data_IF_344564454945
#
_entry.id   IF_344564454945
#
_cell.length_a   1.000
_cell.length_b   1.000
_cell.length_c   1.000
_cell.angle_alpha   90.00
_cell.angle_beta   90.00
_cell.angle_gamma   90.00
#
_symmetry.space_group_name_H-M   'P 1'
#
loop_
_entity.id
_entity.type
_entity.pdbx_description
1 polymer ?
#
# COMPACT_ATOMS: atom_id res chain seq x y z
N UNK A 1 -30.14 12.99 -1.11
CA UNK A 1 -28.90 12.15 -0.20
C UNK A 1 -27.64 12.70 -0.88
N UNK A 2 -26.86 13.59 0.25
CA UNK A 2 -25.38 13.82 -0.42
C UNK A 2 -24.68 12.58 0.58
N UNK A 3 -24.00 11.78 -0.43
CA UNK A 3 -23.12 10.76 -0.36
C UNK A 3 -22.01 11.93 0.06
N UNK A 4 -21.80 11.36 1.26
CA UNK A 4 -20.34 12.14 2.09
C UNK A 4 -19.36 11.21 1.16
N UNK A 5 -18.64 12.23 0.50
CA UNK A 5 -17.33 11.55 -0.28
C UNK A 5 -16.28 12.21 0.11
N UNK A 6 -15.49 10.92 1.03
CA UNK A 6 -14.46 11.77 1.39
C UNK A 6 -13.20 10.57 0.63
N UNK A 7 -12.28 11.82 0.46
CA UNK A 7 -11.30 11.09 -0.07
C UNK A 7 -10.26 10.79 0.17
N UNK A 8 -9.62 9.77 0.69
CA UNK A 8 -8.24 9.66 1.51
C UNK A 8 -7.13 9.70 1.19
N UNK A 9 -6.51 9.79 -0.32
CA UNK A 9 -5.46 9.86 -0.95
C UNK A 9 -5.80 10.01 -2.39
N UNK A 10 -4.81 11.11 -3.29
CA UNK A 10 -5.15 11.12 -4.63
C UNK A 10 -3.69 10.67 -5.25
N UNK A 11 -3.64 10.44 -6.20
CA UNK A 11 -2.53 10.30 -7.31
C UNK A 11 -2.54 10.47 -8.57
N UNK A 12 -1.52 10.75 -9.18
CA UNK A 12 -1.41 10.78 -10.94
C UNK A 12 -0.72 10.20 -11.76
N UNK A 13 -1.12 9.14 -12.48
CA UNK A 13 -0.63 8.61 -13.55
C UNK A 13 0.13 9.20 -14.19
N UNK A 14 1.06 8.85 -15.26
CA UNK A 14 2.00 8.95 -16.11
C UNK A 14 1.19 9.84 -17.39
N UNK A 15 -0.04 8.83 -17.55
CA UNK A 15 -0.76 9.27 -18.58
C UNK A 15 -1.93 10.64 -18.22
N UNK A 16 -2.17 10.76 -16.81
CA UNK A 16 -3.26 11.68 -16.73
C UNK A 16 -4.13 11.43 -16.07
N UNK A 17 -4.09 10.32 -15.73
CA UNK A 17 -5.73 9.98 -14.79
C UNK A 17 -5.53 9.88 -13.37
N UNK A 18 -6.22 10.18 -12.75
CA UNK A 18 -6.68 10.27 -11.58
C UNK A 18 -7.36 9.44 -10.58
N UNK A 19 -6.24 9.14 -9.75
CA UNK A 19 -6.78 7.55 -8.98
C UNK A 19 -7.21 8.20 -7.39
N UNK A 20 -8.16 8.18 -7.07
CA UNK A 20 -8.51 8.33 -5.78
C UNK A 20 -8.50 7.15 -4.84
N UNK A 21 -8.40 6.92 -3.79
CA UNK A 21 -8.90 5.55 -2.48
C UNK A 21 -9.82 6.14 -1.75
N UNK A 22 -10.90 5.17 -2.65
CA UNK A 22 -12.02 4.78 -1.59
C UNK A 22 -12.19 3.50 -0.59
N UNK A 23 -11.98 3.07 -0.16
CA UNK A 23 -12.02 1.67 0.75
C UNK A 23 -11.49 0.98 0.56
N UNK A 24 -11.89 0.20 -0.04
CA UNK A 24 -10.80 -1.24 -0.99
C UNK A 24 -10.81 -0.64 -2.44
N UNK A 25 -11.04 0.24 -2.85
CA UNK A 25 -11.04 0.84 -4.60
C UNK A 25 -10.18 1.38 -4.65
N UNK A 26 -9.61 1.64 -6.04
CA UNK A 26 -8.82 2.98 -6.66
C UNK A 26 -10.30 3.30 -7.76
N UNK A 27 -10.71 4.63 -7.28
CA UNK A 27 -12.03 5.31 -8.34
C UNK A 27 -11.01 5.97 -9.40
N UNK A 28 -11.13 6.05 -10.40
CA UNK A 28 -10.38 6.37 -11.55
C UNK A 28 -10.86 7.47 -12.74
N UNK A 29 -10.59 8.58 -12.48
CA UNK A 29 -10.66 9.44 -13.20
C UNK A 29 -9.88 9.90 -14.51
N UNK A 30 -10.29 9.95 -15.84
CA UNK A 30 -9.11 10.37 -16.69
C UNK A 30 -8.83 11.75 -17.33
N UNK A 31 -8.08 12.54 -18.09
CA UNK A 31 -7.50 13.99 -18.16
C UNK A 31 -8.69 14.83 -18.46
N UNK A 32 -9.58 13.96 -18.94
CA UNK A 32 -11.43 15.24 -19.23
C UNK A 32 -11.90 15.32 -18.62
N UNK A 33 -11.96 14.43 -17.41
CA UNK A 33 -12.56 14.41 -15.83
C UNK A 33 -13.67 13.60 -15.78
N UNK A 34 -13.72 12.77 -17.02
CA UNK A 34 -14.53 11.64 -17.13
C UNK A 34 -14.54 10.36 -15.93
N UNK A 35 -15.59 9.71 -15.00
CA UNK A 35 -15.54 8.78 -14.37
C UNK A 35 -15.34 7.43 -15.38
N UNK A 36 -14.15 6.82 -14.94
CA UNK A 36 -13.98 5.57 -15.25
C UNK A 36 -13.84 4.45 -14.91
N UNK A 37 -14.09 4.15 -13.89
CA UNK A 37 -14.97 2.91 -13.12
C UNK A 37 -14.02 3.03 -11.58
N UNK A 38 -13.81 1.47 -10.92
CA UNK A 38 -13.18 1.33 -10.03
C UNK A 38 -12.28 0.28 -10.22
N UNK A 39 -11.05 0.31 -10.01
CA UNK A 39 -9.55 -0.58 -10.11
C UNK A 39 -9.18 -0.76 -8.41
N UNK A 40 -9.05 -2.05 -8.30
CA UNK A 40 -8.55 -2.85 -7.46
C UNK A 40 -9.61 -3.26 -6.56
N UNK A 41 -11.01 -3.20 -7.19
CA UNK A 41 -11.84 -3.78 -6.39
C UNK A 41 -11.27 -5.41 -6.45
N UNK A 42 -10.83 -5.75 -4.92
CA UNK A 42 -10.72 -7.32 -5.04
C UNK A 42 -12.01 -8.09 -5.67
N UNK A 43 -11.52 -9.14 -6.86
CA UNK A 43 -12.58 -9.69 -7.69
C UNK A 43 -13.61 -10.11 -6.57
N UNK A 44 -14.91 -9.78 -6.15
CA UNK A 44 -15.58 -10.68 -6.07
C UNK A 44 -16.14 -11.12 -7.15
N UNK A 45 -15.25 -10.99 -7.99
CA UNK A 45 -15.16 -11.90 -9.24
C UNK A 45 -15.59 -13.52 -8.82
N UNK A 46 -16.48 -14.18 -9.73
CA UNK A 46 -17.05 -15.15 -10.11
C UNK A 46 -15.64 -16.05 -9.96
N UNK A 47 -14.86 -16.63 -8.47
CA UNK A 47 -14.32 -17.38 -8.00
C UNK A 47 -15.02 -19.21 -8.01
N UNK A 48 -14.64 -20.05 -9.26
CA UNK A 48 -15.47 -21.36 -9.34
C UNK A 48 -15.60 -21.59 -7.75
N UNK A 49 -14.48 -21.07 -7.36
CA UNK A 49 -14.33 -21.44 -5.39
C UNK A 49 -15.10 -21.34 -5.05
N UNK A 50 -15.63 -20.05 -4.87
CA UNK A 50 -16.81 -19.33 -4.13
C UNK A 50 -18.21 -19.81 -4.61
N UNK A 51 -18.39 -20.21 -5.81
CA UNK A 51 -19.71 -20.74 -6.72
C UNK A 51 -19.61 -22.09 -6.04
N UNK A 52 -18.68 -22.92 -5.90
CA UNK A 52 -18.82 -24.04 -5.46
C UNK A 52 -18.96 -24.01 -3.76
N UNK A 53 -18.42 -22.94 -2.82
CA UNK A 53 -18.49 -22.98 -1.57
C UNK A 53 -19.72 -22.78 -1.50
N UNK A 54 -20.87 -21.65 -2.13
CA UNK A 54 -21.82 -21.26 -1.96
C UNK A 54 -22.77 -22.57 -2.33
N UNK A 55 -22.52 -23.51 -3.30
CA UNK A 55 -23.32 -24.21 -3.17
C UNK A 55 -23.32 -25.75 -2.24
N UNK A 56 -22.12 -26.00 -2.09
CA UNK A 56 -21.80 -27.15 -0.46
C UNK A 56 -21.49 -26.99 0.22
N UNK A 57 -21.31 -25.83 0.63
CA UNK A 57 -20.94 -25.34 2.30
C UNK A 57 -21.97 -25.05 2.84
N UNK A 58 -22.54 -25.55 4.41
CA UNK A 58 -23.31 -25.01 5.22
C UNK A 58 -23.29 -23.64 5.76
N UNK A 59 -24.59 -23.35 5.75
CA UNK A 59 -24.88 -21.90 6.41
C UNK A 59 -23.83 -21.05 7.11
N UNK A 60 -23.21 -21.78 8.43
CA UNK A 60 -22.00 -21.57 9.13
C UNK A 60 -20.69 -21.31 8.82
N UNK A 61 -20.46 -22.24 7.78
CA UNK A 61 -19.15 -21.89 6.80
C UNK A 61 -19.33 -20.96 5.90
N UNK A 62 -20.70 -20.66 5.15
CA UNK A 62 -20.60 -20.06 4.33
C UNK A 62 -20.81 -18.01 5.04
N UNK A 63 -20.92 -18.33 6.61
CA UNK A 63 -20.84 -17.24 7.13
C UNK A 63 -19.82 -16.46 7.34
N UNK A 64 -18.97 -17.61 7.60
CA UNK A 64 -17.66 -17.46 8.32
C UNK A 64 -16.46 -16.75 6.50
N UNK A 65 -16.82 -17.40 5.42
CA UNK A 65 -16.54 -17.01 4.40
C UNK A 65 -16.71 -15.77 3.51
N UNK A 66 -17.94 -15.44 4.14
CA UNK A 66 -18.27 -14.07 3.89
C UNK A 66 -17.93 -12.45 4.32
N UNK A 67 -17.60 -13.07 5.53
CA UNK A 67 -16.92 -12.08 6.82
C UNK A 67 -15.74 -11.38 6.12
N UNK A 68 -15.13 -11.93 5.46
CA UNK A 68 -13.23 -11.75 5.71
C UNK A 68 -13.47 -10.48 4.30
N UNK A 69 -13.87 -9.83 4.72
CA UNK A 69 -13.58 -8.33 3.55
C UNK A 69 -11.87 -7.95 3.44
N UNK A 70 -11.63 -7.82 2.05
CA UNK A 70 -10.42 -7.24 2.17
C UNK A 70 -10.10 -5.73 2.94
N UNK A 71 -8.73 -5.61 3.16
CA UNK A 71 -8.42 -4.76 4.19
C UNK A 71 -8.42 -3.17 3.03
N UNK A 72 -8.90 -2.25 4.11
CA UNK A 72 -9.05 -0.56 3.07
C UNK A 72 -7.43 -0.29 2.67
N UNK A 73 -7.65 0.46 1.69
CA UNK A 73 -6.33 0.69 1.23
C UNK A 73 -5.78 2.31 2.22
N UNK A 74 -4.49 2.59 2.40
CA UNK A 74 -4.31 3.99 3.21
C UNK A 74 -3.25 4.71 2.56
N UNK A 75 -2.58 4.36 1.56
CA UNK A 75 -1.88 4.97 0.67
C UNK A 75 -1.38 4.08 -0.27
N UNK A 76 -1.24 5.08 -1.54
CA UNK A 76 -0.58 4.21 -3.24
C UNK A 76 0.39 5.40 -3.46
N UNK A 77 1.04 4.58 -4.37
CA UNK A 77 1.90 5.69 -5.39
C UNK A 77 1.58 4.90 -6.88
N UNK A 78 1.94 5.54 -8.00
CA UNK A 78 2.07 4.91 -8.92
C UNK A 78 3.59 5.21 -10.06
N UNK A 79 3.70 3.49 -9.89
CA UNK A 79 5.06 3.89 -10.87
C UNK A 79 4.95 4.29 -12.19
N UNK A 80 6.18 4.50 -12.64
CA UNK A 80 6.14 4.79 -14.23
C UNK A 80 6.15 3.83 -15.52
N UNK A 81 6.13 2.50 -14.43
CA UNK A 81 5.65 1.05 -15.43
C UNK A 81 3.91 1.59 -15.49
N UNK A 82 3.40 2.41 -14.62
CA UNK A 82 1.65 2.60 -14.66
C UNK A 82 0.79 1.49 -13.97
N UNK A 83 1.58 1.00 -12.88
CA UNK A 83 1.13 -0.02 -11.57
C UNK A 83 1.08 1.05 -10.25
N UNK A 84 -0.55 0.23 -9.64
CA UNK A 84 -0.39 1.15 -8.37
C UNK A 84 0.25 0.26 -7.25
N UNK A 85 0.92 1.08 -6.30
CA UNK A 85 1.30 0.40 -5.57
C UNK A 85 0.66 0.71 -4.12
N UNK A 86 0.48 0.21 -3.36
CA UNK A 86 -0.89 0.34 -2.54
C UNK A 86 -0.59 -0.24 -0.95
N UNK A 87 -0.71 0.22 -0.09
CA UNK A 87 -0.60 -0.02 1.62
C UNK A 87 -1.92 0.00 2.13
N UNK A 88 -1.89 -1.46 3.32
CA UNK A 88 -3.14 -1.78 3.76
C UNK A 88 -3.21 -1.34 5.12
N UNK A 89 -4.51 -1.11 5.80
CA UNK A 89 -4.07 -0.17 7.23
C UNK A 89 -4.06 -1.67 8.24
N UNK A 90 -4.82 -2.77 7.28
CA UNK A 90 -4.33 -4.38 8.63
C UNK A 90 -3.42 -5.03 7.65
N UNK A 91 -2.71 -5.81 8.39
CA UNK A 91 -1.73 -6.76 7.76
C UNK A 91 -1.88 -8.06 8.57
N UNK A 92 -2.50 -8.95 8.47
CA UNK A 92 -2.35 -10.19 9.10
C UNK A 92 -1.15 -10.89 8.44
N UNK A 93 -1.33 -10.90 7.42
CA UNK A 93 -0.56 -11.40 6.54
C UNK A 93 0.82 -10.83 6.40
N UNK A 94 1.59 -11.18 5.24
CA UNK A 94 3.27 -10.87 4.43
C UNK A 94 2.02 -9.81 3.50
N UNK A 95 2.78 -8.91 2.53
CA UNK A 95 2.64 -8.42 1.39
C UNK A 95 1.51 -7.36 1.41
N UNK A 96 2.15 -6.59 2.85
CA UNK A 96 1.71 -5.24 3.02
C UNK A 96 1.50 -3.92 1.83
N UNK A 97 2.43 -3.81 1.13
CA UNK A 97 2.98 -3.19 0.09
C UNK A 97 2.13 -4.17 -1.58
N UNK A 98 1.06 -3.64 -2.37
CA UNK A 98 0.54 -4.65 -3.13
C UNK A 98 0.71 -3.66 -4.37
N UNK A 99 1.14 -4.65 -5.75
CA UNK A 99 1.40 -4.17 -6.85
C UNK A 99 0.21 -4.51 -7.71
N UNK A 100 -0.37 -3.44 -8.06
CA UNK A 100 -1.78 -3.68 -8.65
C UNK A 100 -1.43 -3.21 -10.30
N UNK A 101 -2.23 -4.00 -11.25
CA UNK A 101 -1.91 -3.40 -12.61
C UNK A 101 -3.61 -2.85 -12.74
N UNK A 102 -4.03 -2.56 -13.93
CA UNK A 102 -4.63 -1.68 -14.29
C UNK A 102 -6.28 -2.53 -14.27
N UNK A 103 -6.20 -3.72 -14.51
CA UNK A 103 -7.42 -4.20 -14.23
C UNK A 103 -7.51 -4.90 -12.95
N UNK A 104 -7.07 -4.17 -11.93
CA UNK A 104 -7.30 -4.16 -10.80
C UNK A 104 -6.44 -5.43 -10.19
N UNK A 105 -5.80 -6.13 -10.51
CA UNK A 105 -5.03 -7.64 -10.28
C UNK A 105 -3.69 -7.42 -9.46
N UNK A 106 -3.52 -7.60 -8.04
CA UNK A 106 -2.46 -8.11 -7.39
C UNK A 106 -1.36 -8.98 -8.53
N UNK A 107 -0.37 -8.24 -8.68
CA UNK A 107 0.44 -8.89 -9.45
C UNK A 107 1.56 -9.27 -8.78
N UNK A 108 1.44 -9.45 -7.49
CA UNK A 108 2.50 -10.12 -6.18
C UNK A 108 2.16 -10.34 -5.46
N UNK A 109 1.53 -11.56 -5.56
CA UNK A 109 0.39 -12.35 -4.42
C UNK A 109 1.08 -13.61 -3.68
N UNK A 110 2.25 -13.48 -4.29
CA UNK A 110 3.05 -14.80 -3.43
C UNK A 110 4.49 -14.01 -2.99
N UNK A 111 4.87 -13.30 -3.57
CA UNK A 111 6.12 -12.70 -3.07
C UNK A 111 5.88 -11.30 -2.75
N UNK A 112 5.74 -10.67 -1.86
CA UNK A 112 5.32 -9.45 -1.33
C UNK A 112 6.09 -8.84 -0.77
N UNK A 113 6.13 -7.25 -0.78
CA UNK A 113 6.62 -6.47 0.10
C UNK A 113 6.46 -6.24 1.27
N UNK A 114 7.22 -6.32 1.99
CA UNK A 114 7.01 -6.25 3.78
C UNK A 114 6.79 -7.47 3.95
N UNK A 115 7.68 -8.49 3.93
CA UNK A 115 7.43 -10.00 4.40
C UNK A 115 7.67 -9.52 6.00
N UNK A 116 7.31 -10.61 6.71
CA UNK A 116 7.33 -10.57 8.24
C UNK A 116 9.09 -11.25 8.67
N UNK A 117 9.38 -10.11 9.77
CA UNK A 117 11.02 -10.35 10.23
C UNK A 117 11.03 -10.57 11.85
N UNK A 118 11.84 -10.94 11.85
CA UNK A 118 11.83 -11.53 13.17
C UNK A 118 12.86 -10.28 13.89
N UNK A 119 11.89 -10.07 15.26
CA UNK A 119 12.69 -9.14 16.26
C UNK A 119 13.35 -9.33 16.90
N UNK A 120 14.67 -9.36 17.39
CA UNK A 120 15.11 -10.00 18.33
C UNK A 120 15.25 -9.75 19.61
N UNK A 121 14.86 -8.55 19.68
CA UNK A 121 14.03 -7.44 21.33
C UNK A 121 13.09 -7.87 21.56
N UNK A 122 12.28 -8.42 21.15
CA UNK A 122 10.70 -8.93 21.51
C UNK A 122 10.52 -10.27 22.01
N UNK A 123 11.40 -11.06 21.09
CA UNK A 123 11.80 -12.67 20.42
C UNK A 123 10.39 -12.55 19.20
N UNK A 124 9.85 -12.24 18.76
CA UNK A 124 8.32 -12.28 17.88
C UNK A 124 8.43 -12.09 16.63
N UNK A 125 7.90 -12.60 15.87
CA UNK A 125 8.17 -12.22 14.46
C UNK A 125 6.97 -11.28 14.50
N UNK A 126 7.00 -9.80 13.57
CA UNK A 126 6.84 -8.93 13.36
C UNK A 126 5.78 -8.88 11.83
N UNK A 127 4.95 -8.44 11.40
CA UNK A 127 4.51 -7.95 10.28
C UNK A 127 4.39 -6.74 9.87
N UNK A 128 5.74 -5.86 8.92
CA UNK A 128 5.57 -4.27 9.03
C UNK A 128 4.08 -4.11 8.78
N UNK A 129 3.63 -2.43 9.49
CA UNK A 129 2.95 -1.98 8.68
C UNK A 129 2.97 -0.43 8.04
N UNK A 130 2.80 -0.53 7.13
CA UNK A 130 3.50 0.33 6.00
C UNK A 130 2.05 1.26 6.12
N UNK A 131 2.59 2.81 6.64
CA UNK A 131 1.42 3.89 6.46
C UNK A 131 1.95 4.79 5.22
N UNK A 132 2.94 4.20 4.37
CA UNK A 132 3.23 5.28 3.50
C UNK A 132 3.99 4.39 2.35
N UNK A 133 3.73 4.90 1.16
CA UNK A 133 4.68 3.72 -0.10
C UNK A 133 5.08 5.12 -0.81
N UNK A 134 5.98 4.95 -1.68
CA UNK A 134 6.57 5.82 -2.96
C UNK A 134 7.24 4.89 -3.43
N UNK A 135 7.23 5.11 -4.59
CA UNK A 135 8.26 4.58 -6.00
C UNK A 135 8.77 5.68 -6.52
N UNK A 136 10.12 5.54 -6.68
CA UNK A 136 11.31 5.74 -7.20
C UNK A 136 11.62 5.14 -8.74
N UNK A 137 12.59 5.89 -9.09
CA UNK A 137 13.28 5.63 -10.57
C UNK A 137 13.83 4.18 -10.72
N UNK A 138 13.42 3.54 -11.95
CA UNK A 138 13.80 1.99 -12.05
C UNK A 138 13.19 1.05 -11.10
N UNK A 139 11.91 1.82 -10.30
CA UNK A 139 11.13 0.60 -9.64
C UNK A 139 11.25 0.04 -8.92
N UNK A 140 12.57 0.97 -7.99
CA UNK A 140 12.39 1.04 -6.12
C UNK A 140 10.63 1.28 -5.68
N UNK A 141 11.06 0.48 -4.55
CA UNK A 141 9.90 0.62 -3.63
C UNK A 141 10.00 1.04 -2.36
N UNK A 142 10.04 1.98 -1.71
CA UNK A 142 9.82 2.41 -0.47
C UNK A 142 8.76 2.20 0.44
N UNK A 143 8.81 1.66 1.40
CA UNK A 143 7.95 1.89 2.29
C UNK A 143 8.09 2.44 3.49
N UNK A 144 7.19 3.34 4.29
CA UNK A 144 7.54 3.84 5.80
C UNK A 144 6.75 2.90 6.35
N UNK A 145 7.62 2.52 7.61
CA UNK A 145 6.64 1.75 8.29
C UNK A 145 6.13 2.45 10.08
N UNK A 146 5.06 2.21 9.85
CA UNK A 146 4.82 2.91 11.24
C UNK A 146 4.91 2.92 12.62
N UNK A 147 5.51 1.41 13.05
CA UNK A 147 5.77 1.21 14.08
C UNK A 147 7.09 1.63 14.73
N UNK A 148 8.07 0.97 13.45
CA UNK A 148 9.30 1.09 14.18
C UNK A 148 9.87 2.69 13.49
N UNK A 149 9.30 3.40 12.68
CA UNK A 149 9.74 4.80 12.68
C UNK A 149 10.52 4.52 11.59
N UNK A 150 10.41 3.44 10.45
CA UNK A 150 11.59 2.95 9.65
C UNK A 150 11.04 3.65 8.03
N UNK A 151 12.27 3.16 7.50
CA UNK A 151 11.80 3.25 5.59
C UNK A 151 12.52 1.97 5.31
N UNK A 152 12.13 1.02 4.44
CA UNK A 152 12.22 0.02 3.82
C UNK A 152 12.53 0.21 2.10
N UNK A 153 13.44 -0.27 1.94
CA UNK A 153 13.60 0.12 0.69
C UNK A 153 13.47 -0.84 -0.13
N UNK A 154 13.23 -1.70 -1.39
CA UNK A 154 12.94 -2.75 -2.22
C UNK A 154 13.54 -2.81 -3.38
N UNK A 155 13.90 -3.51 -3.97
CA UNK A 155 14.14 -3.70 -5.49
C UNK A 155 12.37 -4.05 -6.01
N UNK A 156 12.21 -3.88 -7.34
CA UNK A 156 11.04 -4.17 -8.42
C UNK A 156 10.58 -5.67 -8.02
N UNK A 157 11.57 -6.62 -7.86
CA UNK A 157 11.39 -8.06 -7.49
C UNK A 157 11.50 -8.14 -5.90
N UNK A 158 10.65 -7.15 -6.00
CA UNK A 158 10.85 -7.21 -3.86
C UNK A 158 11.47 -7.65 -2.72
N UNK A 159 13.07 -7.81 -3.39
CA UNK A 159 13.92 -7.95 -2.20
C UNK A 159 14.09 -6.99 -1.63
N UNK A 160 14.32 -7.31 -0.01
CA UNK A 160 14.97 -6.06 0.52
C UNK A 160 16.55 -5.41 0.54
N UNK A 161 16.51 -4.65 0.31
CA UNK A 161 17.80 -3.79 0.28
C UNK A 161 18.29 -2.67 1.06
N UNK A 162 17.30 -2.16 1.57
CA UNK A 162 18.25 -1.24 2.77
C UNK A 162 16.86 -0.76 3.67
N UNK A 163 16.93 -0.72 5.40
CA UNK A 163 16.20 -0.04 6.15
C UNK A 163 16.65 1.18 7.02
N UNK A 164 16.02 2.11 6.79
CA UNK A 164 17.09 3.34 7.29
C UNK A 164 15.71 4.39 7.94
N UNK A 165 16.39 5.39 9.24
CA UNK A 165 15.30 5.90 9.71
C UNK A 165 15.30 5.47 11.40
N UNK A 166 14.03 5.04 11.67
CA UNK A 166 13.73 4.65 13.10
C UNK A 166 13.51 6.16 13.99
N UNK A 167 12.63 5.65 14.85
CA UNK A 167 12.19 6.59 16.24
C UNK A 167 13.98 6.82 16.92
N UNK A 168 13.30 8.35 17.12
CA UNK A 168 14.57 9.57 18.18
C UNK A 168 14.29 10.96 17.60
N UNK A 169 15.40 11.30 18.09
CA UNK A 169 15.19 13.02 17.67
C UNK A 169 16.98 13.65 16.73
N UNK A 170 17.65 12.84 16.64
CA UNK A 170 18.20 12.71 15.70
C UNK A 170 18.19 12.92 14.49
N UNK A 171 19.57 13.50 13.74
CA UNK A 171 18.80 13.96 12.21
C UNK A 171 18.97 12.23 11.80
N UNK A 172 18.27 12.11 10.69
CA UNK A 172 17.70 10.95 10.04
C UNK A 172 16.55 9.64 10.70
N UNK A 173 16.24 10.23 12.09
CA UNK A 173 15.77 10.02 13.10
C UNK A 173 14.50 10.45 12.62
N UNK A 174 13.13 10.10 13.11
CA UNK A 174 11.65 10.35 13.18
C UNK A 174 10.89 10.38 14.65
N UNK A 175 10.57 11.15 14.88
CA UNK A 175 9.46 10.84 15.80
C UNK A 175 7.80 10.50 15.92
N UNK A 176 7.50 11.16 14.64
CA UNK A 176 5.92 10.56 14.19
C UNK A 176 6.11 10.61 13.02
N UNK A 177 6.85 9.89 11.92
CA UNK A 177 6.94 10.33 10.71
C UNK A 177 4.80 9.85 9.58
N UNK A 178 4.67 10.64 8.91
CA UNK A 178 3.24 10.86 8.48
C UNK A 178 3.55 10.07 6.93
N UNK A 179 4.20 10.80 5.98
CA UNK A 179 4.66 10.49 4.55
C UNK A 179 6.11 10.30 4.25
N UNK A 180 5.98 9.80 3.27
CA UNK A 180 7.28 9.90 2.60
C UNK A 180 7.19 9.86 0.73
N UNK A 181 7.90 10.43 0.17
CA UNK A 181 8.04 10.96 -1.14
C UNK A 181 9.43 10.85 -1.53
N UNK A 182 9.64 10.15 -2.99
CA UNK A 182 10.66 10.25 -4.12
C UNK A 182 11.22 11.53 -5.09
N UNK A 183 11.39 12.02 -5.19
CA UNK A 183 12.21 12.39 -6.54
C UNK A 183 12.79 11.86 -7.58
N UNK A 184 12.97 12.53 -8.79
CA UNK A 184 13.65 12.02 -10.34
C UNK A 184 15.27 11.41 -9.69
N UNK A 185 15.75 12.26 -8.40
CA UNK A 185 17.06 11.72 -8.77
C UNK A 185 17.46 10.81 -7.59
N UNK A 186 16.53 9.88 -6.83
CA UNK A 186 16.59 9.65 -6.01
C UNK A 186 16.24 9.64 -4.57
N UNK A 187 16.14 10.79 -4.42
CA UNK A 187 16.07 11.56 -3.19
C UNK A 187 15.12 11.20 -2.35
N UNK A 188 14.68 10.10 -1.34
CA UNK A 188 14.21 9.74 -0.11
C UNK A 188 13.73 10.93 0.42
N UNK A 189 12.37 11.30 1.15
CA UNK A 189 11.96 12.23 1.05
C UNK A 189 10.76 12.34 2.80
N UNK A 190 10.68 12.24 4.01
CA UNK A 190 10.18 11.88 4.78
C UNK A 190 9.59 12.91 5.78
N UNK A 191 8.38 13.16 5.64
CA UNK A 191 7.46 13.90 6.58
C UNK A 191 7.53 13.55 8.12
N UNK A 192 7.91 14.11 9.26
CA UNK A 192 7.92 13.94 10.20
C UNK A 192 7.14 15.22 11.15
N UNK A 193 5.45 14.55 11.02
CA UNK A 193 4.62 15.44 12.11
C UNK A 193 4.21 15.54 12.97
N UNK A 194 5.58 15.51 14.19
CA UNK A 194 5.89 16.21 15.23
C UNK A 194 6.57 16.99 15.44
N UNK A 195 7.61 17.27 14.67
CA UNK A 195 8.36 17.91 14.34
C UNK A 195 8.34 19.21 13.30
N UNK A 196 7.29 18.81 11.99
CA UNK A 196 7.13 19.65 10.98
C UNK A 196 8.29 19.62 9.90
N UNK A 197 9.19 18.74 10.30
CA UNK A 197 10.37 19.01 9.31
C UNK A 197 9.82 17.74 8.27
N UNK A 198 10.88 17.91 7.08
CA UNK A 198 10.98 16.97 6.15
C UNK A 198 12.58 16.49 5.84
N UNK A 199 12.61 15.41 6.26
CA UNK A 199 14.46 14.71 6.20
C UNK A 199 14.37 14.11 4.58
N UNK A 200 15.60 14.37 4.41
CA UNK A 200 16.42 14.04 3.28
C UNK A 200 16.99 13.07 2.82
N UNK A 201 17.00 12.17 2.39
CA UNK A 201 18.20 10.79 1.92
C UNK A 201 18.76 10.83 1.02
N UNK A 202 19.80 10.96 0.79
CA UNK A 202 20.19 11.21 -0.98
C UNK A 202 21.27 9.71 -1.36
#
# INVERSE_FOLDING_TARGET
>A
ESMDFQVGRLGISPQGYIYLIKGQHFMTIDAENAFKGYVGANELGFSLTRILIRMFASREQQSKLLKEEPPAYNSFDIGDDGMVYATTVEGKTSGQIRKINAVGKNIFPEKAYGETYFNEHTNVYNNPRFIDVAVGAGGLVYGLEGYSSQVYAYDPEGNLLAVFGGEGKVKGRFQAPKALDVNSAGDVFVLDGATGYIHRFA
#
